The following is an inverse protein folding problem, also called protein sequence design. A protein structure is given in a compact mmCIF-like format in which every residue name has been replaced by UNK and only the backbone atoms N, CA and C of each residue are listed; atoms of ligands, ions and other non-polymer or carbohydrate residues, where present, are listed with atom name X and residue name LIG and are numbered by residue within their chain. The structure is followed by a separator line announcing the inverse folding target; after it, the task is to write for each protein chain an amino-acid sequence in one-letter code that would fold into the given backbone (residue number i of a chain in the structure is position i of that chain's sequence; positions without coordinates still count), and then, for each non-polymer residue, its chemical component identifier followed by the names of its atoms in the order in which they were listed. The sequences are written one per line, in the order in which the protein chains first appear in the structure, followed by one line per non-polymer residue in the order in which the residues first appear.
data_IF_275439029867
#
_entry.id   IF_275439029867
#
_cell.length_a   1.000
_cell.length_b   1.000
_cell.length_c   1.000
_cell.angle_alpha   90.00
_cell.angle_beta   90.00
_cell.angle_gamma   90.00
#
_symmetry.space_group_name_H-M   'P 1'
#
loop_
_entity.id
_entity.type
_entity.pdbx_description
1 polymer ?
#
# COMPACT_ATOMS: atom_id res chain seq x y z
N UNK A 1 -10.22 -40.45 8.83
CA UNK A 1 -11.31 -39.45 7.98
C UNK A 1 -11.31 -38.13 8.95
N UNK A 2 -11.20 -38.15 10.08
CA UNK A 2 -11.56 -36.34 10.85
C UNK A 2 -10.41 -36.02 10.53
N UNK A 3 -9.05 -36.45 10.84
CA UNK A 3 -7.72 -35.97 10.30
C UNK A 3 -7.64 -35.46 8.74
N UNK A 4 -7.97 -36.17 7.72
CA UNK A 4 -8.04 -36.30 6.32
C UNK A 4 -8.79 -34.93 5.93
N UNK A 5 -10.07 -34.92 6.68
CA UNK A 5 -10.77 -33.90 6.87
C UNK A 5 -10.36 -32.25 7.27
N UNK A 6 -9.91 -32.43 8.42
CA UNK A 6 -9.25 -31.36 9.28
C UNK A 6 -8.01 -30.37 8.78
N UNK A 7 -6.90 -31.76 7.51
CA UNK A 7 -6.07 -31.26 6.90
C UNK A 7 -6.83 -30.73 5.42
N UNK A 8 -7.72 -31.34 4.79
CA UNK A 8 -8.15 -30.88 3.67
C UNK A 8 -8.82 -29.14 4.24
N UNK A 9 -9.56 -28.91 5.02
CA UNK A 9 -10.51 -27.98 5.96
C UNK A 9 -9.15 -27.10 6.22
N UNK A 10 -7.78 -27.29 6.61
CA UNK A 10 -6.63 -26.40 6.73
C UNK A 10 -5.59 -26.10 5.34
N UNK A 11 -5.71 -26.82 4.22
CA UNK A 11 -5.79 -26.50 3.34
C UNK A 11 -6.55 -25.89 2.28
N UNK A 12 -7.40 -25.54 2.25
CA UNK A 12 -8.60 -24.76 1.61
C UNK A 12 -8.65 -22.98 2.49
N UNK A 13 -8.31 -23.47 3.44
CA UNK A 13 -7.90 -22.03 4.65
C UNK A 13 -6.57 -21.45 4.05
N UNK A 14 -5.92 -21.80 3.89
CA UNK A 14 -4.44 -21.25 3.64
C UNK A 14 -4.88 -21.12 1.89
N UNK A 15 -5.44 -22.03 0.99
CA UNK A 15 -5.64 -21.17 -0.33
C UNK A 15 -5.89 -20.07 -0.18
N UNK A 16 -7.20 -19.01 0.49
CA UNK A 16 -7.20 -18.00 0.46
C UNK A 16 -6.59 -16.70 0.92
N UNK A 17 -5.55 -16.81 1.08
CA UNK A 17 -4.80 -16.15 1.87
C UNK A 17 -3.14 -16.45 1.60
N UNK A 18 -1.92 -15.85 1.39
CA UNK A 18 -0.56 -15.63 1.53
C UNK A 18 0.09 -14.61 2.81
N UNK A 19 0.95 -15.47 3.36
CA UNK A 19 1.61 -14.28 3.72
C UNK A 19 2.36 -13.34 3.24
N UNK A 20 3.16 -12.21 2.94
CA UNK A 20 4.50 -11.49 2.60
C UNK A 20 5.07 -12.22 1.37
N UNK A 21 5.45 -12.11 0.30
CA UNK A 21 6.37 -12.06 -0.67
C UNK A 21 7.69 -11.85 0.51
N UNK A 22 8.79 -12.18 -0.14
CA UNK A 22 10.28 -12.07 0.42
C UNK A 22 10.33 -10.44 -0.48
N UNK A 23 10.11 -10.34 -1.37
CA UNK A 23 10.29 -8.57 -1.51
C UNK A 23 9.30 -7.80 -1.26
N UNK A 24 7.82 -8.32 -1.02
CA UNK A 24 7.44 -7.76 -0.03
C UNK A 24 7.39 -7.23 1.56
N UNK A 25 8.48 -8.23 1.91
CA UNK A 25 9.23 -7.54 3.36
C UNK A 25 10.08 -7.00 3.29
N UNK A 26 10.84 -7.17 2.66
CA UNK A 26 11.85 -6.18 2.35
C UNK A 26 11.72 -4.74 2.14
N UNK A 27 10.62 -4.19 1.20
CA UNK A 27 10.02 -3.20 0.48
C UNK A 27 9.81 -2.50 2.01
N UNK A 28 8.34 -3.75 2.96
CA UNK A 28 7.54 -3.02 3.79
C UNK A 28 8.87 -2.75 5.09
N UNK A 29 9.78 -3.13 5.59
CA UNK A 29 10.91 -2.95 6.34
C UNK A 29 11.58 -1.78 5.91
N UNK A 30 11.88 -1.76 4.64
CA UNK A 30 12.56 -0.23 3.78
C UNK A 30 11.77 0.65 4.44
N UNK A 31 10.41 0.48 4.23
CA UNK A 31 9.47 1.93 4.12
C UNK A 31 8.78 1.81 5.58
N UNK A 32 9.01 1.13 6.66
CA UNK A 32 7.88 1.39 7.54
C UNK A 32 9.26 1.25 8.87
N UNK A 33 10.16 0.56 8.27
CA UNK A 33 11.11 0.01 10.08
C UNK A 33 10.45 -1.25 10.36
N UNK A 34 10.81 -1.18 11.45
CA UNK A 34 10.74 -1.80 12.51
C UNK A 34 9.39 -1.24 13.44
N UNK A 35 8.60 -0.79 12.75
CA UNK A 35 7.15 0.11 12.77
C UNK A 35 5.80 -0.77 12.24
N UNK A 36 6.42 -1.76 11.94
CA UNK A 36 5.06 -2.91 10.92
C UNK A 36 5.69 -4.26 11.17
N UNK A 37 4.84 -5.03 11.93
CA UNK A 37 5.19 -6.76 12.14
C UNK A 37 4.51 -7.34 10.96
N UNK A 38 5.58 -7.41 9.86
CA UNK A 38 5.32 -7.83 8.75
C UNK A 38 5.09 -9.13 8.53
N UNK A 39 5.21 -10.11 9.74
CA UNK A 39 4.80 -11.26 9.84
C UNK A 39 3.59 -12.04 10.29
N UNK A 40 2.59 -10.64 10.52
CA UNK A 40 1.46 -10.83 11.02
C UNK A 40 0.57 -10.31 9.52
N UNK A 41 1.10 -10.15 8.55
CA UNK A 41 0.14 -9.70 7.47
C UNK A 41 -0.15 -10.47 6.42
N UNK A 42 -1.07 -10.54 6.15
CA UNK A 42 -1.96 -11.59 5.06
C UNK A 42 -2.25 -10.66 3.89
N UNK A 43 -2.47 -11.39 2.57
CA UNK A 43 -2.80 -10.93 1.43
C UNK A 43 -3.98 -11.60 1.02
N UNK A 44 -5.55 -11.03 0.82
CA UNK A 44 -6.73 -11.85 0.40
C UNK A 44 -6.90 -11.30 -1.14
N UNK A 45 -7.47 -11.75 -2.05
CA UNK A 45 -8.03 -10.96 -3.55
C UNK A 45 -9.30 -11.25 -3.21
N UNK A 46 -10.00 -10.00 -3.43
CA UNK A 46 -11.89 -10.28 -3.48
C UNK A 46 -11.87 -10.25 -1.77
N UNK A 47 -12.90 -10.33 -1.71
CA UNK A 47 -13.30 -10.37 -0.14
C UNK A 47 -12.99 -11.87 0.40
N UNK A 48 -11.72 -12.52 0.02
CA UNK A 48 -11.04 -13.69 0.70
C UNK A 48 -12.13 -14.85 0.73
N UNK A 49 -13.43 -15.17 0.08
CA UNK A 49 -14.14 -15.96 0.02
C UNK A 49 -13.66 -17.55 -0.98
N UNK A 50 -12.94 -16.64 -2.31
CA UNK A 50 -12.21 -17.50 -2.99
C UNK A 50 -11.05 -17.85 -3.52
N UNK A 51 -10.55 -19.10 -3.84
CA UNK A 51 -8.92 -19.33 -3.50
C UNK A 51 -8.14 -17.60 -4.61
N UNK A 52 -6.90 -17.93 -3.49
CA UNK A 52 -6.28 -16.51 -4.64
C UNK A 52 -5.81 -16.73 -6.31
N UNK A 53 -6.60 -15.71 -6.70
CA UNK A 53 -5.92 -15.74 -8.28
C UNK A 53 -4.79 -16.38 -8.77
N UNK A 54 -4.48 -16.97 -9.96
CA UNK A 54 -3.24 -17.74 -10.63
C UNK A 54 -2.66 -16.14 -11.39
N UNK A 55 -2.15 -14.95 -11.14
CA UNK A 55 -2.39 -13.97 -11.62
C UNK A 55 -1.51 -14.14 -12.75
N UNK A 56 -1.23 -13.80 -14.24
CA UNK A 56 -0.31 -14.38 -15.44
C UNK A 56 1.32 -13.27 -14.93
N UNK A 57 2.53 -13.81 -15.21
CA UNK A 57 3.63 -13.71 -15.00
C UNK A 57 4.18 -12.13 -15.95
N UNK A 58 5.16 -11.20 -14.76
CA UNK A 58 5.13 -10.18 -15.83
C UNK A 58 6.31 -10.75 -17.16
N UNK A 59 5.87 -10.28 -18.62
CA UNK A 59 6.58 -11.30 -19.44
C UNK A 59 7.85 -10.92 -19.30
N UNK A 60 8.98 -11.68 -19.69
CA UNK A 60 11.06 -11.49 -19.23
C UNK A 60 10.87 -9.77 -20.63
N UNK A 61 10.02 -10.27 -21.47
CA UNK A 61 10.31 -9.23 -22.44
C UNK A 61 9.58 -7.96 -22.91
N UNK A 62 9.05 -7.87 -21.41
CA UNK A 62 8.99 -6.34 -21.47
C UNK A 62 9.33 -5.42 -21.23
N UNK A 63 9.74 -4.63 -21.99
CA UNK A 63 10.42 -3.42 -21.83
C UNK A 63 10.55 -2.78 -20.82
N UNK A 64 11.29 -3.02 -19.88
CA UNK A 64 11.91 -2.40 -18.61
C UNK A 64 12.12 -1.03 -18.93
N UNK A 65 11.03 0.16 -18.96
CA UNK A 65 11.32 1.17 -19.47
C UNK A 65 11.79 1.52 -18.55
N UNK A 66 13.22 2.00 -19.46
CA UNK A 66 13.88 3.41 -18.71
C UNK A 66 13.47 4.23 -18.13
N UNK A 67 13.78 5.24 -17.04
CA UNK A 67 12.75 6.42 -17.16
C UNK A 67 12.32 7.02 -18.25
N UNK A 68 11.00 6.98 -18.41
CA UNK A 68 10.41 7.62 -20.02
C UNK A 68 11.10 9.15 -19.48
N UNK A 69 10.46 10.04 -20.48
CA UNK A 69 10.10 11.21 -20.36
C UNK A 69 8.86 11.26 -19.86
N UNK A 70 8.44 10.71 -18.56
CA UNK A 70 7.19 10.88 -17.25
C UNK A 70 7.62 12.25 -17.08
N UNK A 71 5.94 12.73 -17.64
CA UNK A 71 5.72 14.11 -16.94
C UNK A 71 6.23 14.41 -15.77
N UNK A 72 6.69 15.63 -15.19
CA UNK A 72 7.33 16.08 -13.45
C UNK A 72 5.74 15.78 -13.27
N UNK A 73 4.88 15.98 -13.43
CA UNK A 73 3.86 16.04 -12.85
C UNK A 73 2.75 14.89 -12.62
N UNK A 74 3.50 13.50 -12.90
CA UNK A 74 2.95 12.52 -12.57
C UNK A 74 2.49 11.75 -11.36
N UNK A 75 2.65 12.49 -10.80
CA UNK A 75 2.57 11.96 -8.51
C UNK A 75 2.09 13.12 -8.36
N UNK A 76 2.05 14.31 -8.89
CA UNK A 76 1.32 15.24 -8.62
C UNK A 76 -0.91 14.69 -8.31
N UNK A 77 -1.03 14.55 -7.50
CA UNK A 77 -2.12 14.04 -6.55
C UNK A 77 -3.32 15.74 -6.79
N UNK A 78 -4.00 15.43 -7.74
CA UNK A 78 -5.36 16.57 -8.24
C UNK A 78 -6.88 16.17 -7.66
N UNK A 79 -7.17 17.32 -7.06
CA UNK A 79 -8.51 16.80 -6.53
C UNK A 79 -9.18 15.60 -7.51
N UNK A 80 -9.84 14.66 -7.35
CA UNK A 80 -10.83 14.37 -8.03
C UNK A 80 -12.38 15.05 -7.34
N UNK A 81 -13.24 14.98 -8.49
CA UNK A 81 -14.85 15.18 -7.95
C UNK A 81 -15.80 14.07 -7.57
N UNK A 82 -16.48 13.92 -6.26
CA UNK A 82 -16.74 13.04 -5.86
C UNK A 82 -17.77 12.34 -6.86
N UNK A 83 -16.88 10.99 -6.55
CA UNK A 83 -17.54 9.65 -7.49
C UNK A 83 -18.37 9.08 -7.05
N UNK A 84 -19.04 8.52 -7.28
CA UNK A 84 -20.55 7.44 -6.93
C UNK A 84 -19.75 6.51 -6.55
N UNK A 85 -20.10 6.00 -4.86
CA UNK A 85 -19.20 5.00 -4.39
C UNK A 85 -18.91 3.97 -5.54
N UNK A 86 -18.04 3.12 -5.67
CA UNK A 86 -17.69 1.50 -6.13
C UNK A 86 -16.50 0.87 -5.08
N UNK A 87 -16.98 -0.45 -5.35
CA UNK A 87 -15.98 -1.34 -4.65
C UNK A 87 -14.14 -0.69 -4.76
N UNK A 88 -13.36 -0.81 -3.59
CA UNK A 88 -12.00 -0.51 -3.57
C UNK A 88 -11.05 -1.02 -4.22
N UNK A 89 -10.12 -0.60 -4.85
CA UNK A 89 -9.01 -1.22 -5.48
C UNK A 89 -8.40 -2.12 -4.40
N UNK A 90 -8.40 -1.43 -3.11
CA UNK A 90 -8.01 -2.32 -2.15
C UNK A 90 -8.83 -2.42 -0.73
N UNK A 91 -8.66 -2.54 0.47
CA UNK A 91 -8.85 -2.24 1.70
C UNK A 91 -8.27 -3.10 3.10
N UNK A 92 -8.45 -2.74 3.98
CA UNK A 92 -7.41 -3.21 5.11
C UNK A 92 -8.63 -3.81 6.54
N UNK A 93 -8.73 -4.81 6.72
CA UNK A 93 -9.11 -5.68 7.94
C UNK A 93 -8.20 -5.69 9.07
N UNK A 94 -7.69 -5.42 9.92
CA UNK A 94 -6.52 -5.31 11.10
C UNK A 94 -5.59 -6.05 10.35
N UNK A 95 -4.57 -7.27 10.32
CA UNK A 95 -3.55 -7.28 9.32
C UNK A 95 -4.11 -7.70 8.29
N UNK A 96 -4.87 -7.89 7.66
CA UNK A 96 -5.32 -8.71 6.38
C UNK A 96 -5.47 -7.61 5.73
N UNK A 97 -5.17 -7.19 4.24
CA UNK A 97 -4.79 -6.66 3.11
C UNK A 97 -6.05 -7.91 2.08
N UNK A 98 -6.84 -6.55 1.68
CA UNK A 98 -7.80 -7.60 0.42
C UNK A 98 -8.13 -6.53 -1.06
N UNK A 99 -6.78 -7.03 -1.85
CA UNK A 99 -6.90 -6.72 -3.12
C UNK A 99 -8.32 -7.21 -3.96
N UNK A 100 -8.49 -6.50 -4.75
CA UNK A 100 -9.37 -6.61 -6.07
C UNK A 100 -8.67 -7.64 -6.85
N UNK A 101 -9.36 -8.51 -7.27
CA UNK A 101 -8.92 -9.73 -8.09
C UNK A 101 -8.15 -9.33 -9.15
N UNK A 102 -8.15 -8.60 -9.54
CA UNK A 102 -7.46 -7.77 -11.02
C UNK A 102 -6.08 -7.36 -10.76
N UNK A 103 -6.42 -6.44 -9.69
CA UNK A 103 -5.06 -6.00 -9.14
C UNK A 103 -3.94 -6.83 -7.79
N UNK A 104 -4.59 -8.30 -8.05
CA UNK A 104 -3.57 -9.29 -7.23
C UNK A 104 -2.73 -9.57 -7.78
N UNK A 105 -1.44 -9.64 -7.13
CA UNK A 105 0.08 -10.50 -7.71
C UNK A 105 0.14 -11.46 -6.63
N UNK A 106 1.37 -12.21 -7.05
CA UNK A 106 1.86 -13.34 -6.00
C UNK A 106 3.22 -12.55 -5.67
N UNK A 107 3.71 -11.12 -6.24
CA UNK A 107 4.37 -10.53 -5.36
C UNK A 107 4.27 -8.67 -6.06
N UNK A 108 3.38 -8.35 -5.19
CA UNK A 108 3.25 -6.74 -5.37
C UNK A 108 4.66 -5.83 -5.21
N UNK A 109 5.77 -5.94 -5.14
CA UNK A 109 6.99 -5.54 -5.21
C UNK A 109 7.97 -6.14 -6.43
N UNK A 110 7.56 -7.29 -7.49
CA UNK A 110 7.94 -8.18 -7.42
C UNK A 110 9.93 -6.86 -8.49
N UNK A 111 10.90 -7.56 -8.22
CA UNK A 111 11.52 -6.84 -8.66
C UNK A 111 12.77 -5.61 -8.29
N UNK A 112 12.29 -5.57 -6.79
CA UNK A 112 12.66 -4.95 -6.05
C UNK A 112 14.04 -4.96 -5.63
N UNK A 113 14.99 -4.17 -5.44
CA UNK A 113 15.14 -3.08 -5.58
C UNK A 113 15.21 -2.35 -6.69
N UNK A 114 15.33 -2.51 -8.24
CA UNK A 114 15.86 -2.75 -9.43
C UNK A 114 14.51 -1.86 -9.85
N UNK A 115 13.43 -2.37 -10.05
CA UNK A 115 12.33 -2.62 -10.58
C UNK A 115 10.70 -2.45 -9.77
N UNK A 116 9.89 -2.07 -9.52
CA UNK A 116 8.55 -2.21 -9.37
C UNK A 116 7.53 -2.16 -10.11
N UNK A 117 6.59 -3.04 -10.47
CA UNK A 117 4.70 -3.55 -10.64
C UNK A 117 4.42 -2.07 -10.58
N UNK A 118 4.22 -1.12 -11.48
CA UNK A 118 3.18 -0.11 -11.34
C UNK A 118 1.82 -0.49 -12.16
N UNK A 119 0.96 -0.14 -11.63
CA UNK A 119 0.53 0.34 -10.19
C UNK A 119 0.61 -0.53 -9.26
N UNK A 120 0.69 -1.23 -8.80
CA UNK A 120 0.26 -2.47 -8.09
C UNK A 120 1.66 -2.18 -6.79
N UNK A 121 2.36 -1.98 -7.55
CA UNK A 121 3.81 -0.82 -6.35
C UNK A 121 2.84 0.09 -5.26
N UNK A 122 2.70 0.78 -5.90
CA UNK A 122 1.59 2.02 -4.72
C UNK A 122 0.79 1.47 -3.83
N UNK A 123 -0.21 0.50 -4.71
CA UNK A 123 -1.75 0.34 -4.14
C UNK A 123 -1.20 -0.62 -2.65
N UNK A 124 -0.11 -1.63 -3.20
CA UNK A 124 0.60 -2.15 -1.98
C UNK A 124 0.98 -1.67 -0.41
N UNK A 125 1.73 -0.62 -1.04
CA UNK A 125 2.11 0.77 0.12
C UNK A 125 1.17 1.36 0.74
N UNK A 126 0.00 1.89 0.22
CA UNK A 126 -1.45 2.25 0.44
C UNK A 126 -1.71 1.50 1.51
N UNK A 127 -2.19 0.26 1.03
CA UNK A 127 -2.73 -0.45 2.09
C UNK A 127 -1.79 -0.77 3.20
N UNK A 128 -0.71 -1.07 2.82
CA UNK A 128 0.49 -1.28 4.10
C UNK A 128 0.15 -0.44 5.40
N UNK A 129 0.02 1.13 5.35
CA UNK A 129 -0.44 1.90 5.70
C UNK A 129 -1.81 1.25 6.77
N UNK A 130 -2.76 1.00 6.19
CA UNK A 130 -3.54 0.95 6.86
C UNK A 130 -3.49 -0.37 7.80
N UNK A 131 -2.24 -1.22 7.15
CA UNK A 131 -2.08 -2.22 8.42
C UNK A 131 -1.26 -1.80 9.55
N UNK A 132 -0.44 -0.90 9.49
CA UNK A 132 0.34 -0.09 10.12
C UNK A 132 -0.34 1.10 11.30
N UNK A 133 -1.09 1.34 10.88
CA UNK A 133 -2.54 1.77 11.48
C UNK A 133 -3.16 1.42 12.11
N UNK A 134 -3.40 0.20 12.00
CA UNK A 134 -4.17 -1.11 12.81
C UNK A 134 -3.35 -1.82 13.98
N UNK A 135 -1.97 -1.43 13.66
CA UNK A 135 -0.85 -2.20 14.76
C UNK A 135 -0.54 -0.85 15.71
N UNK A 136 -0.42 0.01 15.26
CA UNK A 136 -0.24 1.16 15.88
C UNK A 136 -1.27 1.73 16.54
N UNK A 137 -2.65 1.27 16.16
CA UNK A 137 -3.93 1.91 16.97
C UNK A 137 -3.87 2.67 18.16
N UNK A 138 -3.10 2.17 18.70
CA UNK A 138 -2.90 3.20 20.64
C UNK A 138 -2.64 4.60 20.04
N UNK A 139 -1.92 4.82 18.97
CA UNK A 139 -1.11 6.14 18.29
C UNK A 139 -2.14 6.25 17.66
N UNK A 140 -2.70 5.81 16.78
CA UNK A 140 -3.25 6.18 15.32
C UNK A 140 -5.25 6.79 15.71
N UNK A 141 -5.30 5.74 16.73
CA UNK A 141 -6.90 5.70 17.19
C UNK A 141 -7.96 4.87 15.89
N UNK A 142 -6.56 4.32 15.03
CA UNK A 142 -7.62 3.53 13.76
C UNK A 142 -8.24 2.76 14.04
N UNK A 143 -9.35 2.43 13.44
CA UNK A 143 -10.37 0.85 13.64
C UNK A 143 -10.89 1.32 12.36
N UNK A 144 -11.13 -0.43 11.48
CA UNK A 144 -11.88 -0.40 10.20
C UNK A 144 -13.14 -0.11 9.87
N UNK A 145 -13.87 0.17 11.14
CA UNK A 145 -15.31 0.89 11.11
C UNK A 145 -15.15 2.56 10.75
N UNK A 146 -14.06 3.03 11.23
CA UNK A 146 -13.85 4.31 11.54
C UNK A 146 -13.20 4.76 9.92
N UNK A 147 -12.29 4.27 9.79
CA UNK A 147 -11.90 4.68 8.27
C UNK A 147 -12.76 3.81 6.89
N UNK A 148 -13.63 3.00 7.15
CA UNK A 148 -14.84 2.50 6.26
C UNK A 148 -15.83 4.16 6.22
N UNK A 149 -16.23 4.68 7.60
CA UNK A 149 -17.09 5.41 7.67
C UNK A 149 -16.39 6.73 6.87
N UNK A 150 -14.98 6.36 6.77
CA UNK A 150 -14.53 7.68 6.18
C UNK A 150 -14.96 8.37 4.54
N UNK A 151 -15.54 7.20 4.06
CA UNK A 151 -15.85 6.91 2.76
C UNK A 151 -17.33 7.26 2.17
N UNK A 152 -17.81 7.54 3.50
CA UNK A 152 -19.15 8.26 3.33
C UNK A 152 -19.44 9.91 3.37
N UNK A 153 -17.92 10.24 3.54
CA UNK A 153 -17.67 11.60 3.81
C UNK A 153 -17.70 12.65 2.76
N UNK A 154 -18.57 13.73 2.03
CA UNK A 154 -18.42 15.04 0.93
C UNK A 154 -16.81 15.13 0.47
N UNK A 155 -16.24 15.14 -0.72
CA UNK A 155 -15.18 15.47 -1.20
C UNK A 155 -14.22 14.21 -0.99
N UNK A 156 -13.17 14.31 -1.82
CA UNK A 156 -11.70 13.29 -2.06
C UNK A 156 -11.21 13.03 -0.85
N UNK A 157 -11.47 11.75 -0.36
CA UNK A 157 -10.68 10.90 1.07
C UNK A 157 -9.26 11.18 0.95
N UNK A 158 -8.80 11.11 -0.56
CA UNK A 158 -7.45 10.68 -1.01
C UNK A 158 -6.86 12.06 -1.11
N UNK A 159 -7.39 12.91 -1.38
CA UNK A 159 -7.10 14.36 -1.50
C UNK A 159 -6.47 15.58 -0.35
N UNK A 160 -5.01 15.62 -0.37
CA UNK A 160 -4.57 16.40 0.83
C UNK A 160 -3.88 17.72 -0.39
N UNK A 161 -4.68 18.88 -0.10
CA UNK A 161 -4.39 20.09 -0.85
C UNK A 161 -3.41 20.71 -0.32
N UNK A 162 -2.72 20.36 1.30
CA UNK A 162 -1.29 20.74 1.49
C UNK A 162 -1.35 21.86 2.37
N UNK A 163 -0.36 21.96 3.44
CA UNK A 163 -0.09 23.22 3.97
C UNK A 163 -0.87 23.43 5.52
N UNK A 164 -1.72 22.55 5.73
CA UNK A 164 -2.18 22.47 7.19
C UNK A 164 -1.22 22.59 8.64
N UNK A 165 -0.85 23.43 8.92
CA UNK A 165 0.01 23.02 10.11
C UNK A 165 -0.27 21.92 11.02
N UNK A 166 0.00 20.99 10.66
CA UNK A 166 -0.40 19.64 11.20
C UNK A 166 0.45 18.26 11.10
N UNK A 167 0.74 17.65 12.48
CA UNK A 167 1.66 16.43 12.40
C UNK A 167 0.55 15.52 11.47
N UNK A 168 1.53 14.70 10.68
CA UNK A 168 1.28 13.61 9.76
C UNK A 168 -0.48 12.45 10.58
N UNK A 169 -0.12 12.46 11.64
CA UNK A 169 -1.51 11.88 12.78
C UNK A 169 -2.58 12.50 12.39
N UNK A 170 -2.64 13.97 11.93
CA UNK A 170 -4.04 14.86 12.01
C UNK A 170 -4.72 14.36 10.99
N UNK A 171 -3.95 14.04 9.70
CA UNK A 171 -4.76 13.92 8.92
C UNK A 171 -5.98 12.76 8.79
N UNK A 172 -6.98 12.65 8.13
CA UNK A 172 -8.03 11.52 7.83
C UNK A 172 -6.88 9.89 7.46
N UNK A 173 -7.57 9.09 7.75
CA UNK A 173 -6.66 7.38 7.63
C UNK A 173 -6.37 7.46 6.01
N UNK A 174 -7.21 7.52 5.08
CA UNK A 174 -7.17 7.51 3.38
C UNK A 174 -5.85 8.58 3.25
N UNK A 175 -5.84 9.76 3.67
CA UNK A 175 -4.81 10.81 3.30
C UNK A 175 -3.65 10.60 3.96
N UNK A 176 -3.35 9.99 4.83
CA UNK A 176 -2.45 9.12 5.50
C UNK A 176 -1.34 8.65 4.36
N UNK A 177 -2.47 7.68 4.40
CA UNK A 177 -2.18 6.17 3.10
C UNK A 177 -1.39 6.90 1.65
N UNK A 178 -2.59 8.01 1.28
CA UNK A 178 -2.21 8.55 -0.15
C UNK A 178 -0.87 9.27 -0.09
N UNK A 179 -0.83 9.66 1.32
CA UNK A 179 0.65 10.78 1.27
C UNK A 179 2.18 9.94 1.59
N UNK A 180 2.33 8.55 2.00
CA UNK A 180 3.01 7.88 2.02
C UNK A 180 3.00 7.26 0.32
N UNK A 181 1.74 7.20 -0.25
CA UNK A 181 1.79 6.77 -1.53
C UNK A 181 2.35 7.60 -2.53
N UNK A 182 2.34 9.06 -2.53
CA UNK A 182 2.92 10.23 -3.12
C UNK A 182 3.78 10.06 -2.87
N UNK A 183 4.48 10.10 -1.44
CA UNK A 183 5.75 10.28 -1.30
C UNK A 183 6.37 8.77 -2.21
N UNK A 184 6.06 7.58 -2.29
CA UNK A 184 6.99 6.42 -2.99
C UNK A 184 6.99 6.73 -4.41
N UNK A 185 5.35 7.40 -5.08
CA UNK A 185 6.45 7.67 -6.64
C UNK A 185 6.76 8.62 -6.65
N UNK A 186 6.81 9.64 -5.95
CA UNK A 186 8.18 11.00 -6.41
C UNK A 186 9.64 9.88 -6.12
N UNK A 187 10.14 9.48 -4.90
CA UNK A 187 11.02 8.90 -4.66
C UNK A 187 11.50 7.68 -6.11
N UNK A 188 10.36 6.97 -6.54
CA UNK A 188 10.67 6.15 -7.22
C UNK A 188 10.80 6.91 -8.47
N UNK A 189 9.94 7.81 -9.10
CA UNK A 189 9.60 8.53 -10.80
C UNK A 189 10.04 9.71 -10.80
N UNK A 190 10.36 10.58 -9.47
CA UNK A 190 10.80 12.25 -9.79
C UNK A 190 11.26 12.23 -8.43
N UNK A 191 12.32 11.80 -8.66
CA UNK A 191 13.19 12.01 -6.98
C UNK A 191 13.85 13.38 -6.78
N UNK A 192 13.62 14.47 -7.72
CA UNK A 192 13.85 15.98 -7.41
C UNK A 192 12.81 16.62 -7.41
N UNK A 193 11.62 15.70 -7.62
CA UNK A 193 10.22 16.75 -7.03
C UNK A 193 10.67 17.61 -5.26
N UNK A 194 10.09 18.90 -5.45
CA UNK A 194 10.39 19.70 -4.53
C UNK A 194 9.65 18.80 -3.58
N UNK A 195 8.39 18.66 -3.64
CA UNK A 195 7.28 17.66 -2.58
C UNK A 195 7.88 16.64 -1.81
N UNK A 196 8.87 15.56 -2.67
CA UNK A 196 9.58 14.73 -1.98
C UNK A 196 9.72 14.96 -0.56
N UNK A 197 10.66 15.91 -0.47
CA UNK A 197 10.87 16.45 1.17
C UNK A 197 10.45 16.52 1.76
N UNK A 198 9.25 17.43 1.57
CA UNK A 198 8.36 18.16 2.35
C UNK A 198 7.53 16.84 2.92
N UNK A 199 6.76 15.95 1.71
CA UNK A 199 6.78 14.97 2.29
C UNK A 199 7.01 13.84 3.27
N UNK A 200 8.91 13.80 3.04
CA UNK A 200 9.35 13.05 3.78
C UNK A 200 9.61 13.68 5.22
N UNK A 201 9.85 14.99 5.49
CA UNK A 201 9.55 15.85 6.56
C UNK A 201 8.55 15.90 7.38
N UNK A 202 7.17 15.50 6.99
CA UNK A 202 6.36 15.83 7.26
C UNK A 202 5.48 13.63 7.89
N UNK A 203 5.96 12.78 6.75
CA UNK A 203 5.88 11.49 7.46
C UNK A 203 7.17 11.24 8.43
N UNK A 204 7.91 10.77 8.28
CA UNK A 204 9.03 10.52 9.04
C UNK A 204 9.51 10.93 10.59
N UNK A 205 8.80 11.95 10.74
CA UNK A 205 8.24 11.83 12.65
C UNK A 205 7.69 10.59 12.71
N UNK A 206 6.73 10.05 12.50
CA UNK A 206 5.81 8.55 12.35
C UNK A 206 5.94 7.77 12.47
N UNK A 207 6.40 7.41 10.72
CA UNK A 207 6.67 6.34 10.09
C UNK A 207 8.15 7.04 8.80
N UNK A 208 9.42 5.72 9.19
CA UNK A 208 10.41 6.17 8.77
C UNK A 208 10.61 6.14 7.59
N UNK A 209 10.08 6.76 6.36
CA UNK A 209 10.09 6.34 5.14
C UNK A 209 11.40 6.88 4.55
N UNK A 210 11.72 7.67 5.22
CA UNK A 210 13.49 8.34 4.47
C UNK A 210 14.36 7.07 4.03
N UNK A 211 14.43 5.86 4.74
CA UNK A 211 14.95 4.69 4.20
C UNK A 211 14.95 4.15 3.00
N UNK A 212 13.65 4.17 2.10
CA UNK A 212 13.40 4.08 0.94
C UNK A 212 14.32 4.82 0.05
N UNK A 213 14.78 6.42 0.44
CA UNK A 213 15.46 7.50 -0.56
C UNK A 213 16.96 6.89 -0.01
N UNK A 214 17.29 6.09 1.02
CA UNK A 214 18.78 6.15 1.11
C UNK A 214 19.20 4.50 0.34
N UNK A 215 18.12 3.77 0.42
CA UNK A 215 18.08 2.74 -0.45
C UNK A 215 18.14 2.46 -1.93
N UNK A 216 17.34 3.84 -2.13
CA UNK A 216 17.80 4.06 -3.98
C UNK A 216 18.81 4.83 -3.85
N UNK A 217 19.39 5.23 -3.08
CA UNK A 217 21.18 6.38 -3.43
C UNK A 217 20.32 7.81 -3.87
N UNK A 218 18.94 8.45 -3.58
CA UNK A 218 17.95 9.38 -3.46
C UNK A 218 18.09 10.38 -2.61
#
# INVERSE_FOLDING_TARGET
MLKHVALVVLVCLAACSRPLSENEVQMSQTLFGDTLDTSKVRLRAGVGALPLPNPDPIPEDVAKAAPRDIPKTVCDRVPQPDQKWTYPAGFVLWNQIYLKREFYRDDMFDGWPESLPMPHALLMAHELVHVWQWQNRDRTGYTPFKSGAESFQPGDPYYWPGREPGAYLSYNFEAQAALVEDYMCMTLFVPDHPRRKELEALIAPVIPVGQLADALGR
#
